data_IF_954393807144
#
_entry.id   IF_954393807144
#
_cell.length_a   1.000
_cell.length_b   1.000
_cell.length_c   1.000
_cell.angle_alpha   90.00
_cell.angle_beta   90.00
_cell.angle_gamma   90.00
#
_symmetry.space_group_name_H-M   'P 1'
#
loop_
_entity.id
_entity.type
_entity.pdbx_description
1 polymer ?
#
# COMPACT_ATOMS: atom_id res chain seq x y z
N UNK A 1 -4.59 -32.11 -27.51
CA UNK A 1 -3.96 -33.51 -27.19
C UNK A 1 -2.02 -33.10 -27.33
N UNK A 2 -1.53 -32.97 -26.75
CA UNK A 2 -0.27 -32.89 -26.44
C UNK A 2 0.67 -34.42 -25.93
N UNK A 3 2.21 -34.39 -26.67
CA UNK A 3 2.39 -35.77 -26.37
C UNK A 3 3.17 -35.82 -25.33
N UNK A 4 3.27 -37.08 -25.02
CA UNK A 4 4.31 -37.40 -23.58
C UNK A 4 5.12 -37.99 -24.23
N UNK A 5 6.65 -37.07 -23.72
CA UNK A 5 7.80 -37.51 -23.86
C UNK A 5 8.64 -38.56 -22.77
N UNK A 6 8.58 -40.06 -22.49
CA UNK A 6 9.04 -40.77 -21.51
C UNK A 6 10.59 -40.15 -21.28
N UNK A 7 10.90 -40.09 -19.82
CA UNK A 7 12.10 -40.58 -19.69
C UNK A 7 12.64 -41.56 -18.65
N UNK A 8 13.47 -42.38 -19.28
CA UNK A 8 14.20 -43.89 -18.94
C UNK A 8 14.94 -44.04 -17.44
N UNK A 9 14.57 -44.85 -16.79
CA UNK A 9 15.46 -45.13 -15.73
C UNK A 9 16.62 -46.01 -15.71
N UNK A 10 18.17 -45.69 -15.25
CA UNK A 10 18.64 -46.18 -15.36
C UNK A 10 19.07 -47.49 -14.32
N UNK A 11 18.71 -48.77 -14.34
CA UNK A 11 19.04 -49.73 -13.29
C UNK A 11 20.98 -49.51 -13.14
N UNK A 12 21.44 -49.92 -11.30
CA UNK A 12 22.21 -49.63 -11.67
C UNK A 12 22.92 -49.89 -10.06
N UNK A 13 22.30 -50.60 -9.31
CA UNK A 13 22.90 -51.73 -7.79
C UNK A 13 24.23 -52.27 -7.64
N UNK A 14 25.23 -51.11 -7.02
CA UNK A 14 26.27 -51.48 -6.92
C UNK A 14 26.24 -51.14 -4.94
N UNK A 15 26.32 -52.68 -4.56
CA UNK A 15 26.30 -53.20 -3.40
C UNK A 15 28.40 -53.33 -2.83
N UNK A 16 28.32 -52.21 -2.36
CA UNK A 16 29.65 -51.84 -1.39
C UNK A 16 29.56 -52.06 -0.11
N UNK A 17 29.27 -53.50 0.48
CA UNK A 17 29.34 -53.48 2.01
C UNK A 17 30.52 -53.10 2.24
N UNK A 18 30.86 -51.53 2.73
CA UNK A 18 31.62 -51.49 3.51
C UNK A 18 31.85 -50.87 5.26
N UNK A 19 32.16 -52.46 5.64
CA UNK A 19 32.01 -52.71 7.44
C UNK A 19 33.36 -51.85 7.97
N UNK A 20 32.82 -50.68 9.14
CA UNK A 20 33.93 -50.05 9.47
C UNK A 20 32.83 -49.21 10.57
N UNK A 21 33.44 -48.67 11.84
CA UNK A 21 32.92 -49.34 13.02
C UNK A 21 32.19 -48.03 13.86
N UNK A 22 31.26 -49.10 14.42
CA UNK A 22 30.35 -48.41 15.37
C UNK A 22 30.44 -47.87 16.46
N UNK A 23 31.65 -47.34 16.89
CA UNK A 23 32.36 -46.65 17.83
C UNK A 23 32.61 -45.07 17.90
N UNK A 24 31.90 -44.52 16.72
CA UNK A 24 32.06 -43.12 16.87
C UNK A 24 31.19 -41.92 17.27
N UNK A 25 29.83 -43.03 17.00
CA UNK A 25 28.20 -42.13 17.08
C UNK A 25 27.76 -41.92 18.55
N UNK A 26 28.62 -42.62 19.68
CA UNK A 26 27.74 -42.02 21.05
C UNK A 26 28.65 -40.85 21.60
N UNK A 27 30.00 -40.46 21.32
CA UNK A 27 30.10 -39.26 21.67
C UNK A 27 29.72 -37.87 21.45
N UNK A 28 29.39 -37.79 20.03
CA UNK A 28 28.34 -36.79 19.40
C UNK A 28 27.05 -36.46 19.65
N UNK A 29 26.65 -37.04 20.34
CA UNK A 29 25.10 -36.82 20.46
C UNK A 29 25.12 -35.83 21.30
N UNK A 30 25.46 -35.62 22.71
CA UNK A 30 25.41 -34.95 23.56
C UNK A 30 25.21 -32.98 23.73
N UNK A 31 25.64 -32.94 22.12
CA UNK A 31 25.64 -31.48 22.17
C UNK A 31 24.44 -31.02 21.35
N UNK A 32 23.49 -32.01 21.07
CA UNK A 32 22.21 -32.14 20.17
C UNK A 32 20.80 -31.79 20.89
N UNK A 33 20.75 -31.78 22.16
CA UNK A 33 20.02 -32.37 22.99
C UNK A 33 19.64 -30.53 24.03
N UNK A 34 20.90 -29.59 23.34
CA UNK A 34 20.13 -28.55 24.08
C UNK A 34 20.22 -27.62 23.33
N UNK A 35 19.45 -27.69 21.90
CA UNK A 35 18.99 -26.64 21.28
C UNK A 35 17.21 -26.59 20.87
N UNK A 36 16.86 -28.66 21.18
CA UNK A 36 15.42 -28.59 21.15
C UNK A 36 14.43 -27.69 21.82
N UNK A 37 14.75 -27.31 23.27
CA UNK A 37 13.79 -26.89 24.06
C UNK A 37 13.55 -25.33 23.74
N UNK A 38 14.60 -25.05 22.94
CA UNK A 38 14.64 -23.30 22.81
C UNK A 38 14.15 -23.32 21.29
N UNK A 39 14.02 -24.53 20.81
CA UNK A 39 13.29 -24.09 19.45
C UNK A 39 11.50 -24.18 19.36
N UNK A 40 11.44 -25.35 20.22
CA UNK A 40 10.04 -25.63 21.18
C UNK A 40 9.60 -24.02 22.12
N UNK A 41 9.97 -23.55 22.71
CA UNK A 41 9.74 -22.26 23.03
C UNK A 41 9.70 -21.41 21.96
N UNK A 42 10.35 -21.12 20.95
CA UNK A 42 10.05 -20.28 19.73
C UNK A 42 8.89 -20.35 18.88
N UNK A 43 8.64 -21.71 18.78
CA UNK A 43 7.72 -22.41 17.97
C UNK A 43 5.99 -22.11 18.99
N UNK A 44 6.13 -22.44 20.48
CA UNK A 44 5.02 -21.95 21.22
C UNK A 44 4.61 -20.28 20.86
N UNK A 45 5.46 -19.48 21.16
CA UNK A 45 5.71 -18.18 20.78
C UNK A 45 5.09 -17.73 19.63
N UNK A 46 5.09 -18.48 18.71
CA UNK A 46 5.16 -17.97 17.46
C UNK A 46 3.33 -18.42 17.33
N UNK A 47 3.04 -19.20 17.98
CA UNK A 47 1.36 -19.95 17.96
C UNK A 47 0.24 -18.83 18.66
N UNK A 48 1.25 -17.91 19.88
CA UNK A 48 0.19 -17.35 20.96
C UNK A 48 -0.14 -15.69 20.09
N UNK A 49 0.78 -15.61 19.11
CA UNK A 49 0.91 -14.30 18.10
C UNK A 49 -0.33 -14.21 17.10
N UNK A 50 -1.06 -15.66 16.91
CA UNK A 50 -1.94 -15.26 15.77
C UNK A 50 -3.62 -15.48 15.89
N UNK A 51 -3.68 -15.18 17.07
CA UNK A 51 -5.02 -15.32 17.46
C UNK A 51 -5.89 -14.08 17.50
N UNK A 52 -5.27 -13.16 17.34
CA UNK A 52 -6.17 -11.88 16.66
C UNK A 52 -6.43 -11.55 15.66
N UNK A 53 -7.97 -12.33 15.23
CA UNK A 53 -9.00 -11.63 13.90
C UNK A 53 -8.83 -10.30 14.35
N UNK A 54 -7.94 -9.57 13.27
CA UNK A 54 -7.97 -8.43 13.81
C UNK A 54 -9.53 -7.82 12.71
N UNK A 55 -10.25 -7.35 13.92
CA UNK A 55 -12.08 -6.38 13.89
C UNK A 55 -11.73 -5.60 12.46
N UNK A 56 -10.57 -5.01 11.85
CA UNK A 56 -10.37 -4.17 11.01
C UNK A 56 -10.72 -5.09 9.57
N UNK A 57 -10.30 -6.29 9.44
CA UNK A 57 -10.20 -6.78 8.39
C UNK A 57 -11.48 -7.21 8.37
N UNK A 58 -12.53 -7.31 9.13
CA UNK A 58 -14.62 -7.59 8.94
C UNK A 58 -14.32 -6.38 8.45
N UNK A 59 -14.58 -5.24 9.79
CA UNK A 59 -15.00 -3.46 8.63
C UNK A 59 -14.40 -3.05 7.42
N UNK A 60 -12.90 -3.28 7.14
CA UNK A 60 -12.70 -3.33 5.58
C UNK A 60 -13.76 -3.90 4.18
N UNK A 61 -13.94 -5.50 4.77
CA UNK A 61 -14.80 -6.18 3.91
C UNK A 61 -16.31 -5.65 4.12
N UNK A 62 -16.57 -5.49 5.02
CA UNK A 62 -18.15 -4.56 4.92
C UNK A 62 -17.93 -3.58 4.49
N UNK A 63 -16.86 -2.53 4.79
CA UNK A 63 -17.09 -1.17 4.17
C UNK A 63 -17.11 -1.35 2.20
N UNK A 64 -16.31 -2.89 1.62
CA UNK A 64 -15.62 -2.78 0.64
C UNK A 64 -17.64 -3.31 0.14
N UNK A 65 -18.13 -4.22 0.92
CA UNK A 65 -19.64 -4.68 0.54
C UNK A 65 -20.50 -3.71 0.42
N UNK A 66 -20.56 -2.55 1.30
CA UNK A 66 -21.37 -1.14 1.13
C UNK A 66 -20.96 -0.38 -0.31
N UNK A 67 -19.64 -0.13 -0.59
CA UNK A 67 -19.00 0.18 -2.05
C UNK A 67 -20.11 -0.51 -3.28
N UNK A 68 -19.93 -1.81 -3.04
CA UNK A 68 -20.68 -2.34 -4.09
C UNK A 68 -22.32 -2.21 -4.00
N UNK A 69 -22.93 -2.69 -3.09
CA UNK A 69 -24.35 -2.14 -3.01
C UNK A 69 -24.68 -0.33 -3.17
N UNK A 70 -23.56 0.52 -3.39
CA UNK A 70 -24.20 1.69 -3.33
C UNK A 70 -24.52 2.64 -2.07
N UNK A 71 -24.51 2.05 -0.99
CA UNK A 71 -24.34 2.10 0.44
C UNK A 71 -22.96 3.46 0.81
N UNK A 72 -22.62 4.16 0.60
CA UNK A 72 -21.51 5.15 0.59
C UNK A 72 -21.02 5.50 1.71
N UNK A 73 -22.63 6.08 2.82
CA UNK A 73 -22.32 6.22 3.95
C UNK A 73 -21.90 5.38 4.79
N UNK A 74 -22.79 4.15 4.81
CA UNK A 74 -22.15 3.33 5.62
C UNK A 74 -20.48 2.76 5.54
N UNK A 75 -20.25 2.64 4.31
CA UNK A 75 -18.74 2.10 3.49
C UNK A 75 -17.81 3.45 4.27
N UNK A 76 -17.65 4.49 4.33
CA UNK A 76 -17.03 5.48 4.72
C UNK A 76 -16.60 5.33 6.49
N UNK A 77 -18.32 4.95 7.05
CA UNK A 77 -18.29 4.67 8.98
C UNK A 77 -17.23 3.28 8.89
N UNK A 78 -17.42 2.64 8.13
CA UNK A 78 -16.97 1.05 8.71
C UNK A 78 -15.07 1.32 7.78
N UNK A 79 -14.73 2.14 7.18
CA UNK A 79 -13.43 2.42 6.28
C UNK A 79 -12.86 3.07 7.90
N UNK A 80 -13.67 4.33 8.28
CA UNK A 80 -13.62 5.18 9.51
C UNK A 80 -13.11 4.47 10.78
N UNK A 81 -13.48 3.12 10.80
CA UNK A 81 -13.08 2.50 12.09
C UNK A 81 -11.95 1.80 11.61
N UNK A 82 -11.53 1.46 10.97
CA UNK A 82 -10.60 1.00 10.12
C UNK A 82 -9.40 1.89 10.36
N UNK A 83 -9.18 2.65 10.02
CA UNK A 83 -8.10 4.23 10.38
C UNK A 83 -7.93 3.84 11.99
N UNK A 84 -8.96 3.95 12.86
CA UNK A 84 -9.13 4.73 13.82
C UNK A 84 -8.61 3.35 14.94
N UNK A 85 -8.89 1.95 14.56
CA UNK A 85 -9.25 1.03 15.74
C UNK A 85 -7.68 0.28 15.52
N UNK A 86 -7.09 0.66 14.17
CA UNK A 86 -6.02 0.00 13.46
C UNK A 86 -5.16 0.85 12.59
N UNK A 87 -4.40 1.50 12.66
CA UNK A 87 -3.81 2.55 11.49
C UNK A 87 -3.04 2.06 10.88
N UNK A 88 -1.99 0.97 11.57
CA UNK A 88 -0.82 -0.08 10.96
C UNK A 88 -1.14 -1.08 10.46
N UNK A 89 -3.12 -1.03 10.25
CA UNK A 89 -3.36 -2.31 9.20
C UNK A 89 -3.11 -2.13 8.00
N UNK A 90 -2.72 -3.62 7.30
CA UNK A 90 -2.52 -3.62 5.42
C UNK A 90 -3.64 -2.44 4.85
N UNK A 91 -4.79 -2.42 5.65
CA UNK A 91 -6.00 -2.06 5.23
C UNK A 91 -6.00 0.10 5.53
N UNK A 92 -5.69 0.09 6.64
CA UNK A 92 -5.88 1.57 6.90
C UNK A 92 -5.16 2.54 5.53
N UNK A 93 -4.27 2.49 4.87
CA UNK A 93 -3.62 3.23 3.50
C UNK A 93 -4.93 3.32 2.65
N UNK A 94 -5.84 1.87 2.23
CA UNK A 94 -6.13 2.57 1.18
C UNK A 94 -7.95 2.94 1.86
N UNK A 95 -8.11 2.75 2.76
CA UNK A 95 -9.24 3.34 3.64
C UNK A 95 -9.23 4.86 3.98
N UNK A 96 -7.94 5.36 4.30
CA UNK A 96 -7.35 6.66 4.47
C UNK A 96 -7.61 7.53 3.44
N UNK A 97 -7.17 7.18 1.89
CA UNK A 97 -6.97 7.80 1.32
C UNK A 97 -8.90 7.65 0.41
N UNK A 98 -9.58 6.72 0.33
CA UNK A 98 -10.82 6.57 0.27
C UNK A 98 -12.00 7.76 0.76
N UNK A 99 -12.33 7.20 2.37
CA UNK A 99 -12.38 8.36 3.58
C UNK A 99 -11.43 9.97 3.02
N UNK A 100 -10.28 10.00 2.96
CA UNK A 100 -10.59 11.74 2.48
C UNK A 100 -10.87 11.98 1.13
N UNK A 101 -10.95 11.37 0.30
CA UNK A 101 -11.45 11.57 -1.17
C UNK A 101 -13.01 11.34 -1.17
N UNK A 102 -13.78 10.53 -0.37
CA UNK A 102 -15.55 10.95 0.17
C UNK A 102 -15.46 12.36 0.91
N UNK A 103 -14.84 12.69 1.61
CA UNK A 103 -14.97 14.14 2.44
C UNK A 103 -14.48 15.51 1.04
N UNK A 104 -13.73 15.21 -0.04
CA UNK A 104 -13.21 16.20 -0.62
C UNK A 104 -14.97 16.61 -1.81
N UNK A 105 -15.12 14.91 -2.15
CA UNK A 105 -16.75 14.94 -3.17
C UNK A 105 -17.60 15.40 -2.44
N UNK A 106 -17.78 15.71 -1.23
CA UNK A 106 -18.60 16.02 -0.50
C UNK A 106 -18.42 17.54 -0.17
N UNK A 107 -17.57 18.19 -0.61
CA UNK A 107 -16.86 19.82 -0.10
C UNK A 107 -16.65 20.05 0.96
N UNK A 108 -16.20 18.87 1.76
CA UNK A 108 -15.79 19.08 3.21
C UNK A 108 -14.20 18.87 3.29
N UNK A 109 -13.70 19.88 2.92
CA UNK A 109 -12.57 20.19 2.24
C UNK A 109 -11.54 20.22 3.32
N UNK A 110 -11.99 20.69 4.93
CA UNK A 110 -11.35 20.99 5.91
C UNK A 110 -11.40 19.27 6.89
N UNK A 111 -12.40 18.41 6.44
CA UNK A 111 -12.03 16.85 6.81
C UNK A 111 -11.36 16.10 6.08
N UNK A 112 -11.31 16.57 4.63
CA UNK A 112 -10.39 15.88 3.55
C UNK A 112 -9.32 16.25 3.80
N UNK A 113 -8.71 17.27 3.82
CA UNK A 113 -7.40 18.38 4.63
C UNK A 113 -6.53 17.55 5.67
N UNK A 114 -7.11 17.10 6.20
CA UNK A 114 -6.94 16.47 7.77
C UNK A 114 -6.35 15.51 7.33
N UNK A 115 -7.81 14.01 6.88
CA UNK A 115 -7.26 13.33 6.40
C UNK A 115 -6.49 12.92 5.63
N UNK A 116 -5.98 13.51 4.63
CA UNK A 116 -5.01 13.46 3.44
C UNK A 116 -3.82 13.66 3.97
N UNK A 117 -3.43 14.35 4.94
CA UNK A 117 -2.62 15.39 5.32
C UNK A 117 -2.29 14.16 6.21
N UNK A 118 -2.59 13.28 7.28
CA UNK A 118 -2.79 12.13 8.22
C UNK A 118 -1.72 11.08 7.48
N UNK A 119 -2.71 10.81 6.39
CA UNK A 119 -2.27 10.14 5.31
C UNK A 119 -0.93 9.76 5.01
N UNK A 120 -0.76 11.12 4.26
CA UNK A 120 0.63 11.49 3.52
C UNK A 120 2.01 11.22 4.34
N UNK A 121 1.27 11.41 5.44
CA UNK A 121 2.82 11.50 6.87
C UNK A 121 2.50 9.78 7.34
N UNK A 122 1.63 9.53 7.60
CA UNK A 122 1.50 8.44 8.13
C UNK A 122 2.25 6.81 6.77
N UNK A 123 2.21 7.06 5.47
CA UNK A 123 1.91 6.40 4.49
C UNK A 123 2.83 7.42 3.10
N UNK A 124 4.01 7.98 3.28
CA UNK A 124 4.61 8.82 2.14
C UNK A 124 5.17 7.68 1.20
N UNK A 125 5.14 6.03 1.53
CA UNK A 125 5.38 5.64 -0.02
C UNK A 125 3.72 4.76 -0.68
N UNK A 126 3.12 4.66 -0.44
CA UNK A 126 1.70 4.46 -0.64
C UNK A 126 1.76 4.98 -2.24
N UNK A 127 1.53 4.68 -3.08
CA UNK A 127 0.93 4.59 -4.77
C UNK A 127 -0.44 5.71 -4.57
N UNK A 128 -1.22 5.90 -3.58
CA UNK A 128 -1.95 6.98 -3.10
C UNK A 128 -2.01 8.05 -2.67
N UNK A 129 -0.21 8.18 -2.09
CA UNK A 129 0.13 9.02 -1.43
C UNK A 129 0.31 10.58 -2.71
N UNK A 130 0.85 10.39 -3.51
CA UNK A 130 1.14 11.51 -4.86
C UNK A 130 -0.18 12.06 -5.09
N UNK A 131 -1.72 11.13 -5.00
CA UNK A 131 -2.71 11.25 -5.08
C UNK A 131 -3.49 12.11 -4.58
N UNK A 132 -3.32 11.87 -3.36
CA UNK A 132 -3.46 12.36 -1.91
C UNK A 132 -2.91 14.17 -1.61
N UNK A 133 -2.06 13.95 -2.39
CA UNK A 133 -0.62 15.58 -2.53
C UNK A 133 -1.39 16.01 -3.48
N UNK A 134 -2.15 15.58 -4.56
CA UNK A 134 -2.96 16.49 -5.43
C UNK A 134 -4.00 16.99 -5.25
N UNK A 135 -4.85 16.17 -4.49
CA UNK A 135 -6.42 16.42 -3.99
C UNK A 135 -5.72 17.39 -2.40
N UNK A 136 -5.46 17.31 -1.82
CA UNK A 136 -4.86 18.91 -1.13
C UNK A 136 -4.34 19.75 -2.10
N UNK A 137 -3.30 19.92 -2.74
CA UNK A 137 -3.46 21.10 -3.85
C UNK A 137 -4.55 21.72 -4.22
N UNK A 138 -5.12 20.85 -5.04
CA UNK A 138 -6.61 21.47 -5.64
C UNK A 138 -7.40 22.15 -4.69
N UNK A 139 -7.57 21.67 -3.80
CA UNK A 139 -7.74 22.20 -2.08
C UNK A 139 -7.64 23.34 -1.80
N UNK A 140 -6.59 23.47 -2.08
CA UNK A 140 -5.30 24.90 -1.55
C UNK A 140 -5.29 25.95 -2.68
N UNK A 141 -5.68 25.74 -3.91
CA UNK A 141 -6.00 26.22 -5.13
C UNK A 141 -6.93 26.71 -5.39
N UNK A 142 -8.01 26.06 -5.39
CA UNK A 142 -9.49 26.04 -6.15
C UNK A 142 -10.15 26.74 -4.52
N UNK A 143 -10.26 26.71 -3.52
CA UNK A 143 -10.46 27.15 -2.45
C UNK A 143 -10.42 28.60 -1.96
N UNK A 144 -11.12 29.57 -1.96
CA UNK A 144 -11.07 30.91 -1.73
C UNK A 144 -10.00 31.07 0.02
N UNK A 145 -8.53 31.37 -0.43
CA UNK A 145 -7.72 31.36 0.99
C UNK A 145 -8.59 31.84 2.19
N UNK A 146 -9.22 32.73 2.18
CA UNK A 146 -9.92 33.74 3.07
C UNK A 146 -10.41 32.99 4.38
N UNK A 147 -11.22 31.66 3.68
CA UNK A 147 -11.97 30.85 4.59
C UNK A 147 -11.67 29.95 4.93
N UNK A 148 -10.77 29.15 4.87
CA UNK A 148 -9.97 27.94 4.97
C UNK A 148 -8.65 27.84 5.33
N UNK A 149 -7.68 28.55 5.23
CA UNK A 149 -6.03 28.96 5.38
C UNK A 149 -5.39 29.57 6.36
N UNK A 150 -4.73 28.99 7.40
CA UNK A 150 -3.46 29.39 7.88
C UNK A 150 -2.29 29.17 7.03
N UNK A 151 -0.92 30.46 7.93
CA UNK A 151 0.13 30.09 7.22
C UNK A 151 0.71 28.74 7.01
N UNK A 152 0.61 27.87 7.71
CA UNK A 152 0.72 26.45 7.32
C UNK A 152 0.80 25.87 5.98
N UNK A 153 -0.57 25.89 6.04
CA UNK A 153 -0.86 25.31 4.56
C UNK A 153 -0.19 26.32 2.97
N UNK A 154 0.30 27.03 3.18
CA UNK A 154 1.18 28.02 2.40
C UNK A 154 2.57 27.09 1.99
N UNK A 155 2.57 26.69 2.76
CA UNK A 155 4.25 26.08 3.09
C UNK A 155 3.87 24.83 2.48
N UNK A 156 2.70 23.85 2.74
CA UNK A 156 2.51 22.75 2.38
C UNK A 156 2.34 22.53 0.81
N UNK A 157 1.81 23.98 0.13
CA UNK A 157 1.50 23.84 -1.11
C UNK A 157 3.14 23.91 -2.06
N UNK A 158 3.99 24.32 -1.25
CA UNK A 158 5.37 24.94 -1.95
C UNK A 158 6.18 23.91 -2.30
N UNK A 159 6.24 23.03 -0.94
CA UNK A 159 6.59 21.73 -0.64
C UNK A 159 5.84 20.42 -1.63
N UNK A 160 4.60 20.60 -1.45
CA UNK A 160 3.74 19.78 -2.72
C UNK A 160 4.23 20.17 -4.05
N UNK A 161 4.25 21.41 -4.56
CA UNK A 161 4.70 21.86 -6.08
C UNK A 161 5.99 21.61 -6.06
N UNK A 162 7.27 21.67 -5.38
CA UNK A 162 8.98 21.15 -5.26
C UNK A 162 8.71 19.71 -5.24
N UNK A 163 8.11 18.91 -4.53
CA UNK A 163 8.03 17.34 -4.59
C UNK A 163 7.54 17.19 -6.06
N UNK A 164 6.70 17.95 -6.60
CA UNK A 164 6.06 17.47 -8.22
C UNK A 164 7.07 17.43 -9.46
N UNK A 165 7.52 18.85 -8.87
CA UNK A 165 9.13 19.25 -10.37
C UNK A 165 10.06 18.80 -10.08
N UNK A 166 10.76 18.53 -8.44
CA UNK A 166 11.57 18.25 -8.17
C UNK A 166 12.19 16.73 -8.60
N UNK A 167 11.61 16.13 -9.85
CA UNK A 167 12.21 15.08 -11.00
C UNK A 167 13.37 15.33 -11.74
N UNK A 168 14.39 15.20 -11.67
CA UNK A 168 15.10 15.70 -12.81
C UNK A 168 14.69 15.53 -13.68
N UNK A 169 15.27 17.28 -14.56
CA UNK A 169 14.75 16.69 -16.43
C UNK A 169 15.62 16.10 -17.28
N UNK A 170 16.81 15.91 -16.43
CA UNK A 170 17.96 15.28 -16.99
C UNK A 170 17.74 13.68 -17.66
N UNK A 171 17.36 13.76 -18.69
CA UNK A 171 16.77 12.42 -19.92
C UNK A 171 15.58 12.61 -20.38
N UNK A 172 14.80 13.22 -20.79
CA UNK A 172 13.15 13.22 -21.45
C UNK A 172 13.48 12.87 -22.97
N UNK A 173 14.67 12.50 -23.41
CA UNK A 173 14.74 12.42 -24.93
C UNK A 173 14.79 10.63 -24.56
N UNK A 174 13.03 10.26 -25.00
CA UNK A 174 12.99 8.96 -25.77
C UNK A 174 12.31 7.95 -25.30
N UNK A 175 12.26 8.09 -23.78
CA UNK A 175 11.08 7.41 -23.78
C UNK A 175 9.51 7.80 -22.99
N UNK A 176 8.51 8.05 -23.34
CA UNK A 176 7.16 8.10 -22.82
C UNK A 176 6.83 7.04 -21.99
N UNK A 177 7.08 7.64 -20.37
CA UNK A 177 6.88 6.75 -19.11
C UNK A 177 5.48 6.52 -19.13
N UNK A 178 5.10 5.60 -18.71
CA UNK A 178 3.28 4.82 -18.88
C UNK A 178 3.20 5.94 -17.56
N UNK A 179 2.08 7.07 -17.53
CA UNK A 179 1.13 7.66 -17.22
C UNK A 179 1.20 6.51 -15.61
N UNK A 180 1.42 7.83 -14.34
CA UNK A 180 1.08 7.00 -13.06
C UNK A 180 -0.56 6.87 -13.16
N UNK A 181 -1.02 5.20 -12.87
CA UNK A 181 -2.64 5.31 -12.49
C UNK A 181 -2.64 5.13 -11.41
N UNK A 182 -3.56 5.51 -10.61
CA UNK A 182 -4.58 4.48 -9.37
C UNK A 182 -5.98 4.60 -9.47
N UNK A 183 -6.55 3.64 -8.25
CA UNK A 183 -7.86 3.69 -8.76
C UNK A 183 -8.45 3.30 -7.30
N UNK A 184 -9.43 4.43 -6.95
CA UNK A 184 -9.35 4.36 -5.79
C UNK A 184 -10.36 3.28 -5.62
N UNK A 185 -11.22 3.35 -3.83
CA UNK A 185 -11.75 2.29 -3.34
C UNK A 185 -13.51 2.33 -3.99
N UNK A 186 -13.85 4.00 -4.26
CA UNK A 186 -14.82 4.25 -4.90
C UNK A 186 -15.16 4.42 -6.38
N UNK A 187 -13.90 3.65 -6.76
CA UNK A 187 -13.82 3.61 -8.15
C UNK A 187 -13.44 4.58 -9.34
N UNK A 188 -12.96 6.03 -8.60
CA UNK A 188 -12.38 6.86 -9.37
C UNK A 188 -11.26 6.22 -10.36
N UNK A 189 -10.80 6.95 -11.26
CA UNK A 189 -9.85 6.46 -11.85
C UNK A 189 -8.89 7.56 -11.78
N UNK A 190 -7.50 7.53 -11.60
CA UNK A 190 -6.58 8.69 -11.73
C UNK A 190 -5.58 8.28 -12.24
N UNK A 191 -5.01 9.14 -13.27
CA UNK A 191 -4.01 8.95 -14.10
C UNK A 191 -2.92 10.43 -14.14
N UNK A 192 -1.78 10.38 -13.86
CA UNK A 192 -0.88 11.12 -14.12
C UNK A 192 -0.14 11.31 -14.93
N UNK A 193 0.25 11.93 -16.12
CA UNK A 193 0.98 12.73 -17.29
C UNK A 193 2.03 13.40 -16.95
N UNK A 194 3.47 13.10 -16.80
CA UNK A 194 4.56 13.82 -16.81
C UNK A 194 4.93 14.53 -17.89
N UNK A 195 4.48 15.92 -18.07
CA UNK A 195 5.49 16.09 -19.60
C UNK A 195 6.77 17.11 -18.89
N UNK A 196 7.07 17.69 -19.60
CA UNK A 196 8.82 18.65 -19.78
C UNK A 196 8.06 19.72 -18.85
N UNK A 197 7.21 20.67 -19.91
CA UNK A 197 6.55 21.42 -19.28
C UNK A 197 5.66 21.61 -18.25
N UNK A 198 5.06 20.45 -17.74
CA UNK A 198 3.32 20.40 -17.05
C UNK A 198 3.54 19.13 -16.44
N UNK A 199 2.29 18.99 -15.63
CA UNK A 199 1.61 17.55 -14.99
C UNK A 199 0.34 18.09 -15.63
N UNK A 200 0.08 16.86 -16.05
CA UNK A 200 -1.80 16.58 -15.95
C UNK A 200 -2.67 15.53 -15.33
N UNK A 201 -3.38 15.82 -14.47
CA UNK A 201 -4.02 14.94 -13.80
C UNK A 201 -5.36 14.65 -14.41
N UNK A 202 -5.97 13.30 -14.76
CA UNK A 202 -7.07 13.10 -15.19
C UNK A 202 -7.78 12.39 -13.44
N UNK A 203 -8.79 12.75 -13.53
CA UNK A 203 -10.02 11.88 -13.03
C UNK A 203 -11.16 11.18 -13.40
N UNK A 204 -11.41 10.19 -13.41
CA UNK A 204 -12.80 9.59 -14.46
C UNK A 204 -12.41 9.90 -16.01
N UNK A 205 -11.39 9.84 -16.35
CA UNK A 205 -11.45 10.70 -17.99
C UNK A 205 -11.45 11.84 -17.91
N UNK A 206 -11.53 12.70 -17.33
CA UNK A 206 -11.61 14.13 -17.16
C UNK A 206 -10.89 15.18 -16.38
N UNK A 207 -9.93 16.38 -16.93
CA UNK A 207 -9.16 16.84 -16.32
C UNK A 207 -9.35 17.24 -15.15
N UNK A 208 -8.54 17.09 -13.94
CA UNK A 208 -8.14 17.44 -12.57
C UNK A 208 -7.81 18.10 -12.05
N UNK A 209 -6.46 18.54 -12.57
CA UNK A 209 -5.23 19.49 -12.49
C UNK A 209 -4.71 19.50 -13.44
N UNK A 210 -4.17 20.56 -14.15
CA UNK A 210 -2.78 21.05 -14.96
C UNK A 210 -2.15 22.02 -14.16
N UNK A 211 -0.97 21.66 -13.52
CA UNK A 211 0.54 22.60 -13.45
C UNK A 211 1.30 22.92 -13.84
N UNK A 212 1.96 23.77 -13.83
CA UNK A 212 3.06 24.24 -14.98
C UNK A 212 4.30 25.07 -13.47
N UNK A 213 5.19 24.68 -14.10
CA UNK A 213 6.41 25.37 -13.13
C UNK A 213 6.58 26.53 -12.76
#
# INVERSE_FOLDING_TARGET
>A
MPKWSGQVWPTGLRLLLVNRPIRYIICKMNKIYKFYPLFYLCLVLCMAGCASLSSSGEQYRDGLQDIKEGRIYFAVLNLKSVIKEDPKSPYAPQSAFAVGEYYFDNSDYFNSLKILSDYIHAHPKDKGAVFAKLIIYKILTDVDKEEVLGVKEDALVKEIRKELFSQPLFLIFYDKKAPRSYKSLFNHSYLVYDYVDKIKVFRDDKIFIELSP
#
